data_IF_879127785509
#
_entry.id   IF_879127785509
#
_cell.length_a   1.000
_cell.length_b   1.000
_cell.length_c   1.000
_cell.angle_alpha   90.00
_cell.angle_beta   90.00
_cell.angle_gamma   90.00
#
_symmetry.space_group_name_H-M   'P 1'
#
loop_
_entity.id
_entity.type
_entity.pdbx_description
1 polymer ?
#
# COMPACT_ATOMS: atom_id res chain seq x y z
N UNK A 1 27.07 27.13 -47.54
CA UNK A 1 26.70 28.11 -45.79
C UNK A 1 26.12 26.98 -44.88
N UNK A 2 27.31 26.48 -44.02
CA UNK A 2 26.56 25.69 -43.60
C UNK A 2 25.85 26.31 -41.90
N UNK A 3 24.11 26.30 -41.29
CA UNK A 3 23.55 26.50 -40.26
C UNK A 3 24.04 25.41 -39.62
N UNK A 4 24.67 25.36 -38.58
CA UNK A 4 24.57 24.66 -37.28
C UNK A 4 23.17 25.10 -36.32
N UNK A 5 22.72 23.87 -35.93
CA UNK A 5 21.51 23.88 -35.62
C UNK A 5 21.83 24.11 -34.21
N UNK A 6 21.07 25.70 -33.20
CA UNK A 6 21.16 25.32 -31.59
C UNK A 6 20.03 24.95 -30.93
N UNK A 7 19.63 23.77 -31.16
CA UNK A 7 18.24 23.06 -30.26
C UNK A 7 18.73 22.90 -29.11
N UNK A 8 18.46 23.70 -28.62
CA UNK A 8 17.96 23.60 -27.05
C UNK A 8 16.69 23.07 -26.84
N UNK A 9 17.05 21.67 -26.54
CA UNK A 9 15.50 20.27 -25.35
C UNK A 9 15.22 21.46 -24.28
N UNK A 10 14.40 21.92 -23.85
CA UNK A 10 13.59 23.12 -22.59
C UNK A 10 12.62 21.60 -22.70
N UNK A 11 13.37 20.53 -22.16
CA UNK A 11 12.77 19.42 -21.45
C UNK A 11 12.66 19.91 -19.96
N UNK A 12 11.88 20.74 -19.69
CA UNK A 12 11.11 21.02 -18.20
C UNK A 12 10.41 19.89 -17.78
N UNK A 13 10.95 18.44 -17.25
CA UNK A 13 10.54 17.58 -16.44
C UNK A 13 9.12 18.20 -16.13
N UNK A 14 8.15 17.69 -16.29
CA UNK A 14 6.46 18.34 -15.36
C UNK A 14 7.27 17.66 -14.10
N UNK A 15 7.09 18.89 -13.47
CA UNK A 15 7.15 18.07 -11.67
C UNK A 15 5.24 17.38 -11.63
N UNK A 16 5.59 15.80 -11.18
CA UNK A 16 4.49 15.15 -10.31
C UNK A 16 4.09 15.92 -9.88
N UNK A 17 3.16 16.65 -9.85
CA UNK A 17 1.85 16.90 -9.48
C UNK A 17 1.48 15.75 -8.61
N UNK A 18 1.16 15.01 -7.62
CA UNK A 18 1.09 13.79 -7.11
C UNK A 18 -0.59 14.47 -7.03
N UNK A 19 -2.12 14.19 -7.58
CA UNK A 19 -3.51 14.48 -7.50
C UNK A 19 -3.51 14.40 -5.79
N UNK A 20 -4.02 15.60 -6.12
CA UNK A 20 -4.54 15.79 -4.51
C UNK A 20 -5.44 14.32 -3.42
N UNK A 21 -6.04 13.61 -4.70
CA UNK A 21 -6.94 12.63 -3.98
C UNK A 21 -5.85 11.52 -3.97
N UNK A 22 -4.34 10.95 -4.45
CA UNK A 22 -3.97 10.03 -4.25
C UNK A 22 -2.99 10.19 -2.93
N UNK A 23 -2.73 11.58 -2.92
CA UNK A 23 -1.68 11.98 -1.17
C UNK A 23 -3.01 11.76 -0.17
N UNK A 24 -4.46 12.36 -0.41
CA UNK A 24 -5.13 12.13 0.20
C UNK A 24 -5.25 10.31 0.67
N UNK A 25 -5.55 9.94 -0.47
CA UNK A 25 -5.57 8.18 -0.35
C UNK A 25 -4.88 7.61 0.54
N UNK A 26 -3.34 7.91 -0.05
CA UNK A 26 -2.35 7.64 1.11
C UNK A 26 -2.42 7.74 2.44
N UNK A 27 -2.86 8.89 2.97
CA UNK A 27 -3.04 9.60 4.00
C UNK A 27 -4.12 8.67 4.96
N UNK A 28 -5.57 8.25 4.38
CA UNK A 28 -6.47 7.48 4.68
C UNK A 28 -5.73 6.11 4.82
N UNK A 29 -5.14 5.03 3.95
CA UNK A 29 -4.50 4.03 4.28
C UNK A 29 -3.81 3.71 5.70
N UNK A 30 -2.50 5.11 5.38
CA UNK A 30 -1.94 5.22 6.97
C UNK A 30 -2.23 4.99 8.12
N UNK A 31 -3.59 5.81 8.22
CA UNK A 31 -4.43 6.00 9.32
C UNK A 31 -5.06 4.79 9.46
N UNK A 32 -5.80 4.44 8.30
CA UNK A 32 -6.42 2.53 8.82
C UNK A 32 -5.58 1.81 9.20
N UNK A 33 -4.43 1.85 8.80
CA UNK A 33 -2.93 0.91 9.55
C UNK A 33 -3.00 1.34 10.83
N UNK A 34 -2.55 2.67 11.06
CA UNK A 34 -2.41 3.04 12.42
C UNK A 34 -3.08 2.83 13.21
N UNK A 35 -4.33 2.67 13.00
CA UNK A 35 -5.37 2.39 14.35
C UNK A 35 -5.94 0.62 14.15
N UNK A 36 -5.78 0.45 13.22
CA UNK A 36 -6.18 -1.07 13.43
C UNK A 36 -4.68 -2.06 13.56
N UNK A 37 -3.30 -1.82 13.23
CA UNK A 37 -2.69 -2.35 13.69
C UNK A 37 -2.65 -3.80 14.66
N UNK A 38 -2.81 -2.55 15.97
CA UNK A 38 -2.50 -3.75 16.91
C UNK A 38 -3.49 -4.49 17.33
N UNK A 39 -4.87 -4.45 16.77
CA UNK A 39 -6.08 -5.34 16.76
C UNK A 39 -5.42 -6.50 15.98
N UNK A 40 -4.72 -6.03 14.58
CA UNK A 40 -4.39 -7.47 13.85
C UNK A 40 -3.21 -8.00 14.28
N UNK A 41 -2.33 -7.66 14.83
CA UNK A 41 -1.49 -7.84 15.57
C UNK A 41 -1.42 -9.25 17.03
N UNK A 42 -2.92 -8.75 17.61
CA UNK A 42 -3.68 -9.58 18.62
C UNK A 42 -4.21 -10.89 17.94
N UNK A 43 -4.83 -10.78 17.33
CA UNK A 43 -5.82 -11.40 16.42
C UNK A 43 -5.01 -12.68 15.84
N UNK A 44 -4.27 -12.13 15.67
CA UNK A 44 -2.93 -13.17 14.81
C UNK A 44 -1.76 -13.90 15.67
N UNK A 45 -2.22 -14.00 16.85
CA UNK A 45 -1.14 -13.94 17.75
C UNK A 45 -1.32 -16.02 17.52
N UNK A 46 -0.10 -16.41 17.47
CA UNK A 46 0.31 -17.82 17.25
C UNK A 46 0.08 -18.19 15.79
N UNK A 47 -0.38 -17.37 14.66
CA UNK A 47 -0.49 -17.48 13.57
C UNK A 47 0.77 -17.03 12.91
N UNK A 48 1.84 -18.25 11.91
CA UNK A 48 3.05 -17.77 11.23
C UNK A 48 2.47 -16.98 9.84
N UNK A 49 1.47 -17.41 9.16
CA UNK A 49 0.63 -16.94 8.35
C UNK A 49 -0.32 -15.89 7.99
N UNK A 50 -0.79 -14.75 7.66
CA UNK A 50 -2.15 -14.22 7.59
C UNK A 50 -2.67 -14.27 6.08
N UNK A 51 -3.79 -14.53 5.96
CA UNK A 51 -4.32 -14.58 4.62
C UNK A 51 -4.64 -13.03 4.14
N UNK A 52 -4.47 -12.76 3.12
CA UNK A 52 -5.00 -11.02 2.60
C UNK A 52 -6.31 -10.75 2.62
N UNK A 53 -7.40 -11.52 2.00
CA UNK A 53 -8.84 -11.18 2.70
C UNK A 53 -8.79 -10.69 4.11
N UNK A 54 -7.75 -11.64 5.55
CA UNK A 54 -8.10 -11.21 6.42
C UNK A 54 -7.35 -10.28 6.60
N UNK A 55 -6.17 -10.19 6.46
CA UNK A 55 -5.94 -8.60 6.56
C UNK A 55 -6.50 -7.29 6.33
N UNK A 56 -7.04 -7.50 5.16
CA UNK A 56 -7.75 -6.53 4.18
C UNK A 56 -9.22 -5.86 5.08
N UNK A 57 -9.82 -6.62 5.95
CA UNK A 57 -10.99 -7.12 6.84
C UNK A 57 -10.40 -6.04 8.03
N UNK A 58 -9.55 -6.66 8.72
CA UNK A 58 -8.90 -6.02 10.32
C UNK A 58 -8.30 -4.65 9.76
N UNK A 59 -7.70 -4.65 8.35
CA UNK A 59 -7.24 -2.90 8.59
C UNK A 59 -8.11 -2.69 8.52
N UNK A 60 -9.35 -2.63 7.91
CA UNK A 60 -10.59 -1.99 7.19
C UNK A 60 -10.13 -1.12 6.45
N UNK A 61 -9.68 -1.50 5.10
CA UNK A 61 -8.96 -1.02 3.79
C UNK A 61 -9.76 -0.97 3.36
N UNK A 62 -11.31 -1.71 3.23
CA UNK A 62 -12.72 -1.94 2.58
C UNK A 62 -13.51 -0.83 2.37
N UNK A 63 -12.81 0.15 4.11
CA UNK A 63 -13.85 0.91 4.25
C UNK A 63 -13.04 2.79 3.69
N UNK A 64 -11.87 2.22 3.44
CA UNK A 64 -11.34 4.11 3.14
C UNK A 64 -12.21 4.50 1.81
N UNK A 65 -12.98 3.64 0.97
CA UNK A 65 -13.33 4.04 -0.66
C UNK A 65 -14.61 3.09 -1.22
N UNK A 66 -15.49 3.12 0.00
CA UNK A 66 -16.93 1.75 0.22
C UNK A 66 -17.21 1.52 -0.82
N UNK A 67 -17.47 2.62 -1.79
CA UNK A 67 -18.41 2.42 -3.27
C UNK A 67 -17.36 2.19 -4.49
N UNK A 68 -15.69 2.64 -4.60
CA UNK A 68 -15.14 2.46 -5.61
C UNK A 68 -14.19 1.44 -5.45
N UNK A 69 -13.69 1.03 -4.06
CA UNK A 69 -12.90 -0.66 -3.77
C UNK A 69 -14.00 -1.03 -2.31
N UNK A 70 -14.55 -1.38 -2.45
CA UNK A 70 -15.67 -2.16 -1.60
C UNK A 70 -14.71 -3.28 -0.82
N UNK A 71 -14.02 -3.82 -1.97
CA UNK A 71 -13.20 -4.78 -1.07
C UNK A 71 -12.01 -4.47 -0.70
N UNK A 72 -11.58 -3.52 -0.52
CA UNK A 72 -10.11 -2.52 0.10
C UNK A 72 -9.02 -3.69 -0.51
N UNK A 73 -9.13 -4.61 -2.11
CA UNK A 73 -7.82 -5.23 -2.37
C UNK A 73 -7.36 -4.30 -3.20
N UNK A 74 -7.87 -3.07 -4.05
CA UNK A 74 -6.92 -1.96 -4.35
C UNK A 74 -5.60 -1.43 -3.63
N UNK A 75 -6.55 -0.66 -2.49
CA UNK A 75 -5.94 -0.57 -1.29
C UNK A 75 -4.61 -1.22 -1.05
N UNK A 76 -4.87 -2.73 -0.69
CA UNK A 76 -3.95 -3.55 -0.62
C UNK A 76 -3.21 -4.02 -1.74
N UNK A 77 -3.54 -3.89 -2.74
CA UNK A 77 -2.17 -4.02 -4.20
C UNK A 77 -1.43 -2.83 -4.15
N UNK A 78 -1.95 -1.48 -3.44
CA UNK A 78 -1.33 -0.46 -3.96
C UNK A 78 -0.05 -0.71 -2.62
N UNK A 79 -0.34 -1.32 -1.48
CA UNK A 79 0.65 -1.39 -0.91
C UNK A 79 2.23 -2.01 -1.17
N UNK A 80 1.96 -3.64 -1.88
CA UNK A 80 2.59 -4.31 -2.64
C UNK A 80 3.50 -3.68 -3.77
N UNK A 81 2.46 -2.82 -4.68
CA UNK A 81 3.34 -1.95 -5.32
C UNK A 81 3.80 -0.65 -5.32
N UNK A 82 3.64 -0.26 -4.20
CA UNK A 82 4.68 1.17 -3.60
C UNK A 82 5.81 0.44 -2.88
N UNK A 83 5.81 -1.05 -2.92
CA UNK A 83 7.05 -1.64 -2.20
C UNK A 83 6.98 -1.34 -0.53
N UNK A 84 5.70 -1.76 0.24
CA UNK A 84 5.70 -0.80 1.63
C UNK A 84 5.13 -2.75 2.10
N UNK A 85 4.89 -3.65 1.07
CA UNK A 85 4.68 -4.65 1.49
C UNK A 85 5.36 -5.53 0.62
N UNK A 86 5.68 -6.82 0.93
CA UNK A 86 6.14 -7.87 0.51
C UNK A 86 5.07 -8.35 -0.82
N UNK A 87 5.58 -9.04 -1.66
CA UNK A 87 4.13 -9.93 -2.25
C UNK A 87 4.09 -11.27 -1.78
N UNK A 88 2.68 -11.39 -1.02
CA UNK A 88 2.13 -12.31 -0.93
C UNK A 88 2.18 -13.74 -1.37
N UNK A 89 3.03 -14.63 -0.67
CA UNK A 89 3.18 -16.52 -1.32
C UNK A 89 1.49 -16.83 -1.60
N UNK A 90 1.65 -17.70 -3.02
CA UNK A 90 0.17 -18.16 -3.29
C UNK A 90 -0.13 -19.45 -2.55
N UNK A 91 -0.87 -19.87 -1.88
CA UNK A 91 -0.96 -21.39 -1.38
C UNK A 91 -2.23 -21.70 -1.70
N UNK A 92 -2.88 -22.43 -2.57
CA UNK A 92 -3.41 -22.95 -3.68
C UNK A 92 -4.31 -21.89 -3.89
N UNK A 93 -5.42 -21.47 -3.78
CA UNK A 93 -6.50 -19.93 -4.05
C UNK A 93 -6.07 -18.93 -3.35
N UNK A 94 -5.52 -18.99 -2.36
CA UNK A 94 -5.55 -17.90 -1.23
C UNK A 94 -4.08 -16.97 -1.04
N UNK A 95 -3.89 -15.97 -1.15
CA UNK A 95 -2.59 -15.44 -0.88
C UNK A 95 -2.29 -14.83 0.43
N UNK A 96 -1.43 -15.79 1.06
CA UNK A 96 -0.48 -15.51 2.32
C UNK A 96 -0.07 -14.47 2.45
N UNK A 97 0.68 -13.68 3.61
CA UNK A 97 1.61 -12.94 4.07
C UNK A 97 1.82 -13.97 5.44
N UNK A 98 3.88 -13.58 5.10
CA UNK A 98 4.54 -14.01 6.69
C UNK A 98 3.64 -12.84 7.41
N UNK A 99 3.18 -13.36 8.86
CA UNK A 99 2.92 -12.50 9.76
C UNK A 99 3.69 -11.86 10.33
N UNK A 100 5.18 -12.16 10.75
CA UNK A 100 6.52 -11.16 11.20
C UNK A 100 6.08 -9.88 10.61
N UNK A 101 6.64 -10.67 8.95
CA UNK A 101 7.21 -9.37 7.25
C UNK A 101 6.52 -8.10 7.40
N UNK A 102 4.76 -9.14 7.42
CA UNK A 102 4.21 -8.02 7.04
C UNK A 102 3.25 -7.04 8.67
N UNK A 103 3.73 -7.17 9.70
CA UNK A 103 3.27 -6.49 10.55
C UNK A 103 4.70 -5.40 10.80
N UNK A 104 5.75 -5.76 10.68
CA UNK A 104 7.20 -5.19 10.69
C UNK A 104 7.11 -3.93 9.49
N UNK A 105 6.94 -4.53 8.47
CA UNK A 105 6.44 -3.66 7.25
C UNK A 105 5.31 -2.62 7.52
N UNK A 106 3.99 -2.92 8.05
CA UNK A 106 2.99 -2.23 8.05
C UNK A 106 3.68 -0.70 9.62
N UNK A 107 4.12 -1.84 10.62
CA UNK A 107 4.51 -0.71 11.98
C UNK A 107 5.38 0.08 11.73
N UNK A 108 6.90 0.44 10.49
CA UNK A 108 7.64 0.68 10.05
C UNK A 108 6.87 1.73 9.15
N UNK A 109 6.15 1.70 8.14
CA UNK A 109 5.76 2.14 7.20
C UNK A 109 4.49 3.97 7.79
N UNK A 110 3.91 3.38 9.11
CA UNK A 110 3.31 4.22 9.65
C UNK A 110 4.17 5.31 10.89
N UNK A 111 5.10 3.92 11.29
CA UNK A 111 5.83 5.10 12.43
C UNK A 111 5.15 4.41 13.63
N UNK A 112 4.80 3.43 13.64
CA UNK A 112 4.35 2.68 14.97
C UNK A 112 5.19 1.60 15.24
N UNK A 113 6.73 1.67 15.87
CA UNK A 113 7.36 0.57 16.56
C UNK A 113 7.01 0.59 18.13
#
# INVERSE_FOLDING_TARGET
MGYSVDYKPTRRRAKRTVPKNKAQRTKDIKNAIRWNIRQLEHDTVGADTIARSFAISMLRLNKIAPTADPSGDHAMQQLISDGILGKPERRGSVQMFDRAELLTSLKAWVGVL
#
